data_IF_249902362987
#
_entry.id   IF_249902362987
#
_cell.length_a   1.000
_cell.length_b   1.000
_cell.length_c   1.000
_cell.angle_alpha   90.00
_cell.angle_beta   90.00
_cell.angle_gamma   90.00
#
_symmetry.space_group_name_H-M   'P 1'
#
loop_
_entity.id
_entity.type
_entity.pdbx_description
1 polymer ?
#
# COMPACT_ATOMS: atom_id res chain seq x y z
N UNK A 1 -0.31 -11.74 -7.12
CA UNK A 1 0.66 -10.70 -6.47
C UNK A 1 0.77 -9.01 -7.89
N UNK A 2 1.17 -9.75 -8.94
CA UNK A 2 1.34 -8.51 -9.55
C UNK A 2 0.37 -7.18 -9.83
N UNK A 3 -1.04 -7.07 -9.86
CA UNK A 3 -1.87 -6.10 -10.06
C UNK A 3 -1.70 -5.47 -8.75
N UNK A 4 -1.98 -6.04 -7.41
CA UNK A 4 -2.82 -5.83 -6.40
C UNK A 4 -1.44 -5.33 -5.83
N UNK A 5 -0.12 -6.25 -5.20
CA UNK A 5 0.90 -6.20 -5.42
C UNK A 5 1.43 -4.52 -5.45
N UNK A 6 1.61 -4.67 -6.97
CA UNK A 6 2.13 -2.91 -7.64
C UNK A 6 1.53 -2.04 -7.27
N UNK A 7 -0.24 -2.10 -7.37
CA UNK A 7 -1.03 -0.84 -6.77
C UNK A 7 -0.52 -0.35 -5.29
N UNK A 8 -0.63 -1.32 -4.30
CA UNK A 8 -0.63 -1.34 -2.88
C UNK A 8 0.89 -0.65 -2.77
N UNK A 9 1.81 -1.46 -3.15
CA UNK A 9 2.91 -0.53 -3.12
C UNK A 9 3.37 0.91 -3.32
N UNK A 10 2.62 1.04 -4.96
CA UNK A 10 2.30 2.47 -5.25
C UNK A 10 1.64 3.50 -4.49
N UNK A 11 0.83 3.13 -3.75
CA UNK A 11 0.06 3.82 -3.01
C UNK A 11 0.49 3.93 -1.85
N UNK A 12 1.37 3.20 -1.27
CA UNK A 12 2.21 3.37 -0.08
C UNK A 12 3.13 4.51 -0.42
N UNK A 13 4.03 4.33 -1.17
CA UNK A 13 4.95 4.98 -1.58
C UNK A 13 4.54 7.08 -1.85
N UNK A 14 2.80 6.63 -2.32
CA UNK A 14 2.47 8.03 -2.28
C UNK A 14 1.91 8.89 -1.03
N UNK A 15 1.68 7.27 -0.15
CA UNK A 15 1.40 8.14 1.12
C UNK A 15 2.75 8.37 2.09
N UNK A 16 3.60 7.76 1.93
CA UNK A 16 5.13 7.86 2.33
C UNK A 16 5.49 9.23 1.98
N UNK A 17 5.64 9.42 0.53
CA UNK A 17 6.15 10.87 0.03
C UNK A 17 4.95 11.80 0.66
N UNK A 18 4.39 12.01 1.03
CA UNK A 18 3.29 12.90 1.53
C UNK A 18 3.31 13.30 3.09
N UNK A 19 4.00 11.49 3.71
CA UNK A 19 4.36 12.22 5.53
C UNK A 19 6.00 12.84 5.40
N UNK A 20 7.05 12.69 4.11
CA UNK A 20 8.68 12.96 3.88
C UNK A 20 8.06 14.31 3.88
N UNK A 21 7.18 14.96 3.15
CA UNK A 21 6.72 16.41 2.84
C UNK A 21 6.61 16.94 3.64
N UNK A 22 5.51 16.65 4.35
CA UNK A 22 5.01 17.22 5.37
C UNK A 22 5.93 17.13 6.89
N UNK A 23 6.79 16.43 7.22
CA UNK A 23 7.86 16.22 8.03
C UNK A 23 9.03 17.03 7.68
N UNK A 24 9.72 17.12 6.26
CA UNK A 24 10.70 18.39 5.74
C UNK A 24 9.91 19.54 5.92
N UNK A 25 8.89 20.21 5.86
CA UNK A 25 8.09 21.27 5.92
C UNK A 25 8.41 21.68 7.07
N UNK A 26 8.14 20.83 8.38
CA UNK A 26 8.17 21.23 9.79
C UNK A 26 9.30 21.14 10.09
N UNK A 27 10.58 19.87 9.74
CA UNK A 27 11.65 20.21 9.82
C UNK A 27 12.81 21.27 9.57
N UNK A 28 12.18 22.21 8.49
CA UNK A 28 12.25 23.53 7.69
C UNK A 28 12.02 24.79 8.65
N UNK A 29 10.69 24.65 8.92
CA UNK A 29 10.23 25.56 10.06
C UNK A 29 10.85 25.79 11.46
N UNK A 30 10.94 24.62 12.14
CA UNK A 30 11.82 24.45 13.46
C UNK A 30 13.02 25.42 13.48
N UNK A 31 13.90 24.70 12.31
CA UNK A 31 15.69 25.21 12.26
C UNK A 31 15.50 26.85 12.22
N UNK A 32 14.34 27.16 11.15
CA UNK A 32 14.20 28.89 11.08
C UNK A 32 13.52 29.36 11.96
N UNK A 33 13.32 28.83 13.16
CA UNK A 33 12.18 29.20 14.30
C UNK A 33 11.42 29.92 13.99
N UNK A 34 10.43 29.08 12.97
CA UNK A 34 9.21 29.80 12.84
C UNK A 34 8.30 28.56 12.92
N UNK A 35 7.32 29.02 13.92
CA UNK A 35 6.27 28.63 14.75
C UNK A 35 5.34 27.73 13.57
N UNK A 36 4.93 26.87 13.60
CA UNK A 36 4.05 25.98 12.75
C UNK A 36 3.52 25.15 12.71
N UNK A 37 1.94 24.67 12.71
CA UNK A 37 1.27 23.75 13.34
C UNK A 37 2.20 22.07 13.49
N UNK A 38 1.18 21.17 14.40
CA UNK A 38 1.31 20.10 14.57
C UNK A 38 1.20 19.29 12.95
N UNK A 39 1.84 18.87 12.76
CA UNK A 39 1.49 17.76 11.40
C UNK A 39 0.34 17.10 11.40
N UNK A 40 0.02 16.33 12.50
CA UNK A 40 -1.15 15.85 13.27
C UNK A 40 -2.28 16.87 13.18
N UNK A 41 -2.17 18.28 12.93
CA UNK A 41 -3.16 19.05 12.80
C UNK A 41 -3.95 19.25 11.04
N UNK A 42 -3.37 18.66 10.42
CA UNK A 42 -3.08 18.75 8.78
C UNK A 42 -4.22 17.72 8.16
N UNK A 43 -5.14 17.58 7.33
CA UNK A 43 -5.48 16.83 6.87
C UNK A 43 -4.70 15.83 5.90
N UNK A 44 -3.69 16.50 5.38
CA UNK A 44 -2.64 16.30 4.25
C UNK A 44 -2.73 14.78 4.59
N UNK A 45 -1.81 15.00 6.47
CA UNK A 45 -0.92 13.81 7.22
C UNK A 45 -1.97 12.45 7.00
N UNK A 46 -2.99 12.74 7.60
CA UNK A 46 -4.16 11.82 7.28
C UNK A 46 -4.35 11.00 5.80
N UNK A 47 -4.30 11.87 5.43
CA UNK A 47 -4.81 11.17 3.75
C UNK A 47 -3.65 10.42 3.62
N UNK A 48 -2.39 10.89 3.91
CA UNK A 48 -1.07 10.54 3.61
C UNK A 48 -1.09 9.30 4.40
N UNK A 49 -1.58 8.97 5.81
CA UNK A 49 -1.36 8.31 6.75
C UNK A 49 -2.43 6.82 6.21
N UNK A 50 -3.57 7.46 5.69
CA UNK A 50 -4.69 5.76 5.34
C UNK A 50 -4.09 5.08 4.02
N UNK A 51 -3.44 6.24 3.09
CA UNK A 51 -3.07 5.56 1.81
C UNK A 51 -2.01 4.79 2.12
N UNK A 52 -1.07 5.14 2.90
CA UNK A 52 -0.08 3.73 3.42
C UNK A 52 -0.41 2.66 4.27
N UNK A 53 -1.93 2.64 4.97
CA UNK A 53 -2.96 1.54 5.79
C UNK A 53 -3.00 0.90 4.51
N UNK A 54 -3.70 1.50 3.34
CA UNK A 54 -4.83 1.16 2.19
C UNK A 54 -3.61 0.40 1.05
N UNK A 55 -2.44 0.87 1.11
CA UNK A 55 -1.65 0.66 0.34
C UNK A 55 -1.05 -0.87 1.16
N UNK A 56 -0.66 -1.37 2.55
CA UNK A 56 -0.14 -2.41 2.99
C UNK A 56 -1.40 -3.37 2.77
N UNK A 57 -2.81 -2.88 2.98
CA UNK A 57 -3.85 -3.93 3.14
C UNK A 57 -3.48 -4.84 1.48
N UNK A 58 -3.70 -3.57 0.66
CA UNK A 58 -3.67 -4.34 -0.70
C UNK A 58 -2.61 -5.65 -1.29
N UNK A 59 -1.57 -4.61 -0.38
CA UNK A 59 0.06 -5.53 -1.13
C UNK A 59 -0.58 -6.77 -0.23
N UNK A 60 -1.30 -7.33 0.65
CA UNK A 60 -0.92 -8.35 2.09
C UNK A 60 -1.82 -9.12 1.31
N UNK A 61 -3.37 -8.24 0.85
CA UNK A 61 -4.38 -8.94 0.15
C UNK A 61 -3.95 -9.59 -1.38
N UNK A 62 -2.94 -8.95 -2.25
CA UNK A 62 -2.54 -9.64 -3.38
C UNK A 62 -1.49 -10.71 -3.65
N UNK A 63 -1.09 -10.83 -2.28
CA UNK A 63 -0.06 -11.53 -1.65
C UNK A 63 -0.99 -13.00 -1.36
N UNK A 64 -1.83 -13.35 -0.82
CA UNK A 64 -2.60 -13.52 0.11
C UNK A 64 -3.49 -14.75 -1.05
N UNK A 65 -3.95 -13.95 -1.67
CA UNK A 65 -4.85 -14.49 -3.45
C UNK A 65 -3.74 -15.35 -3.84
N UNK A 66 -2.44 -14.59 -4.10
CA UNK A 66 -1.41 -15.39 -4.57
C UNK A 66 -1.54 -16.74 -4.35
N UNK A 67 -1.24 -16.98 -2.62
CA UNK A 67 -0.88 -17.67 -1.99
C UNK A 67 -2.42 -18.92 -2.15
N UNK A 68 -3.27 -18.34 -1.99
CA UNK A 68 -4.39 -19.43 -1.83
C UNK A 68 -5.04 -19.59 -3.06
N UNK A 69 -4.71 -18.95 -4.30
CA UNK A 69 -4.63 -19.52 -5.91
C UNK A 69 -3.80 -20.85 -5.79
N UNK A 70 -2.37 -20.68 -5.50
CA UNK A 70 -1.39 -21.53 -5.64
C UNK A 70 -1.82 -22.71 -4.95
N UNK A 71 -2.42 -23.03 -3.49
CA UNK A 71 -2.83 -23.59 -2.61
C UNK A 71 -4.29 -24.35 -3.12
N UNK A 72 -4.97 -24.29 -4.21
CA UNK A 72 -6.10 -24.94 -4.69
C UNK A 72 -5.86 -26.08 -4.92
N UNK A 73 -6.81 -27.00 -4.57
CA UNK A 73 -6.85 -28.34 -4.76
C UNK A 73 -7.48 -29.01 -6.47
N UNK A 74 -8.03 -27.95 -6.43
CA UNK A 74 -8.54 -28.14 -8.18
C UNK A 74 -7.93 -28.52 -9.60
N UNK A 75 -6.40 -27.58 -9.04
CA UNK A 75 -5.59 -27.96 -10.45
C UNK A 75 -5.12 -29.11 -10.88
N UNK A 76 -5.31 -30.41 -10.02
CA UNK A 76 -5.47 -31.85 -10.53
C UNK A 76 -6.22 -31.87 -11.30
N UNK A 77 -7.37 -31.47 -11.02
CA UNK A 77 -8.57 -32.21 -11.99
C UNK A 77 -8.31 -32.16 -13.34
N UNK A 78 -7.58 -33.25 -14.41
CA UNK A 78 -7.43 -33.52 -15.37
C UNK A 78 -9.20 -33.78 -16.26
N UNK A 79 -9.42 -32.83 -17.16
CA UNK A 79 -10.89 -33.45 -17.83
C UNK A 79 -10.19 -34.21 -18.92
N UNK A 80 -9.98 -35.91 -18.72
CA UNK A 80 -9.55 -36.58 -19.69
C UNK A 80 -10.74 -36.66 -20.86
N UNK A 81 -10.73 -35.98 -21.83
CA UNK A 81 -11.41 -36.03 -22.90
C UNK A 81 -11.60 -37.47 -23.51
N UNK A 82 -12.38 -38.17 -23.37
CA UNK A 82 -12.30 -39.92 -23.94
C UNK A 82 -12.41 -39.88 -25.18
N UNK A 83 -11.37 -40.42 -26.26
CA UNK A 83 -11.22 -40.22 -27.73
C UNK A 83 -12.17 -41.68 -28.16
N UNK A 84 -13.26 -41.58 -28.55
CA UNK A 84 -13.85 -42.47 -28.83
C UNK A 84 -13.30 -43.02 -30.30
#
# INVERSE_FOLDING_TARGET
>A
MHLFGAMGSLMFLVGLGMAIYLGVDKMIALIKHIPQRLIADSAFFYIGLASMIMGTLLFIGGFLGELVSRNSTERNNYEVEKEI
#
